data_IF_232422843207
#
_entry.id   IF_232422843207
#
_cell.length_a   1.000
_cell.length_b   1.000
_cell.length_c   1.000
_cell.angle_alpha   90.00
_cell.angle_beta   90.00
_cell.angle_gamma   90.00
#
_symmetry.space_group_name_H-M   'P 1'
#
loop_
_entity.id
_entity.type
_entity.pdbx_description
1 polymer ?
#
# COMPACT_ATOMS: atom_id res chain seq x y z
N UNK A 1 -29.82 -48.16 -14.33
CA UNK A 1 -29.74 -47.62 -12.96
C UNK A 1 -28.79 -46.58 -13.38
N UNK A 2 -28.76 -45.40 -13.08
CA UNK A 2 -27.81 -44.30 -13.56
C UNK A 2 -27.03 -43.93 -12.56
N UNK A 3 -25.77 -44.10 -11.95
CA UNK A 3 -24.79 -43.72 -11.11
C UNK A 3 -24.72 -42.05 -11.65
N UNK A 4 -25.73 -41.15 -10.77
CA UNK A 4 -25.22 -40.34 -10.59
C UNK A 4 -23.61 -39.91 -9.61
N UNK A 5 -22.57 -39.76 -10.23
CA UNK A 5 -21.83 -39.26 -9.52
C UNK A 5 -21.94 -37.57 -8.96
N UNK A 6 -22.61 -37.58 -8.10
CA UNK A 6 -22.53 -35.90 -7.48
C UNK A 6 -21.11 -35.77 -7.52
N UNK A 7 -20.62 -34.97 -8.41
CA UNK A 7 -19.85 -33.76 -8.64
C UNK A 7 -19.34 -33.26 -6.85
N UNK A 8 -18.78 -33.43 -6.64
CA UNK A 8 -18.26 -32.42 -5.36
C UNK A 8 -17.52 -31.25 -5.91
N UNK A 9 -18.62 -30.42 -5.35
CA UNK A 9 -18.58 -28.93 -5.41
C UNK A 9 -17.23 -28.53 -5.32
N UNK A 10 -16.18 -28.26 -6.01
CA UNK A 10 -14.90 -27.95 -5.36
C UNK A 10 -15.05 -26.59 -4.96
N UNK A 11 -14.59 -26.12 -3.41
CA UNK A 11 -14.40 -24.88 -2.83
C UNK A 11 -13.74 -23.67 -4.10
N UNK A 12 -13.68 -22.95 -4.63
CA UNK A 12 -13.08 -21.83 -5.71
C UNK A 12 -11.56 -21.86 -4.82
N UNK A 13 -10.49 -22.08 -5.22
CA UNK A 13 -9.20 -22.50 -5.07
C UNK A 13 -8.58 -20.68 -5.24
N UNK A 14 -8.29 -20.42 -3.92
CA UNK A 14 -7.53 -19.31 -4.44
C UNK A 14 -6.21 -18.90 -4.68
N UNK A 15 -5.34 -19.11 -5.38
CA UNK A 15 -3.99 -18.92 -6.13
C UNK A 15 -3.29 -17.89 -5.50
N UNK A 16 -2.04 -17.82 -5.28
CA UNK A 16 -1.27 -16.37 -5.16
C UNK A 16 0.05 -16.69 -6.25
N UNK A 17 0.35 -15.61 -6.62
CA UNK A 17 1.39 -15.52 -7.92
C UNK A 17 1.78 -16.43 -8.23
N UNK A 18 2.80 -17.30 -7.38
CA UNK A 18 3.45 -18.69 -7.45
C UNK A 18 3.00 -19.64 -7.43
N UNK A 19 1.76 -19.62 -7.68
CA UNK A 19 0.63 -20.72 -7.72
C UNK A 19 0.24 -21.52 -6.97
N UNK A 20 0.45 -21.38 -5.63
CA UNK A 20 0.31 -22.38 -4.36
C UNK A 20 -1.04 -21.57 -3.98
N UNK A 21 -1.60 -22.22 -3.37
CA UNK A 21 -2.61 -22.62 -2.60
C UNK A 21 -3.28 -21.42 -1.33
N UNK A 22 -3.67 -20.28 -1.33
CA UNK A 22 -3.94 -19.21 -0.44
C UNK A 22 -5.35 -19.79 0.53
N UNK A 23 -5.47 -20.00 1.66
CA UNK A 23 -6.59 -20.10 2.68
C UNK A 23 -6.89 -18.73 3.48
N UNK A 24 -8.18 -18.32 3.36
CA UNK A 24 -8.30 -17.46 4.66
C UNK A 24 -7.57 -17.48 6.14
N UNK A 25 -6.88 -16.61 6.48
CA UNK A 25 -6.86 -16.86 7.92
C UNK A 25 -8.18 -16.74 9.09
N UNK A 26 -8.19 -17.61 9.81
CA UNK A 26 -8.79 -17.51 11.00
C UNK A 26 -9.06 -17.64 12.27
N UNK A 27 -7.95 -17.02 12.60
CA UNK A 27 -7.09 -16.40 13.81
C UNK A 27 -7.96 -15.15 14.24
N UNK A 28 -8.32 -15.63 15.06
CA UNK A 28 -8.90 -13.76 16.16
C UNK A 28 -7.84 -12.97 16.25
N UNK A 29 -7.69 -11.56 16.59
CA UNK A 29 -6.57 -10.47 17.16
C UNK A 29 -6.70 -11.14 18.91
N UNK A 30 -7.48 -11.78 19.49
CA UNK A 30 -7.48 -12.32 20.63
C UNK A 30 -6.59 -13.46 21.13
N UNK A 31 -6.81 -14.07 20.01
CA UNK A 31 -5.51 -15.59 20.17
C UNK A 31 -4.38 -14.64 19.85
N UNK A 32 -3.89 -13.60 19.15
CA UNK A 32 -3.07 -13.05 18.78
C UNK A 32 -2.00 -12.37 19.86
N UNK A 33 -2.94 -11.70 20.80
CA UNK A 33 -2.77 -10.83 22.05
C UNK A 33 -2.53 -11.47 23.05
N UNK A 34 -3.03 -13.08 22.86
CA UNK A 34 -3.38 -13.75 24.08
C UNK A 34 -1.99 -14.75 24.37
N UNK A 35 -1.19 -14.49 22.98
CA UNK A 35 -0.57 -15.41 23.14
C UNK A 35 1.00 -14.40 23.48
N UNK A 36 1.21 -13.55 23.31
CA UNK A 36 2.08 -12.39 23.09
C UNK A 36 2.43 -12.31 24.71
N UNK A 37 4.13 -12.46 25.20
CA UNK A 37 4.26 -11.95 26.80
C UNK A 37 3.96 -10.51 27.15
N UNK A 38 2.92 -10.69 28.59
CA UNK A 38 2.73 -9.21 29.11
C UNK A 38 4.25 -7.83 29.05
N UNK A 39 5.14 -8.32 29.09
CA UNK A 39 6.28 -7.26 29.43
C UNK A 39 6.51 -6.47 27.75
N UNK A 40 6.16 -7.35 26.62
CA UNK A 40 6.37 -6.82 25.46
C UNK A 40 5.30 -5.63 24.99
N UNK A 41 4.13 -5.73 25.70
CA UNK A 41 3.21 -4.61 25.36
C UNK A 41 3.86 -3.42 27.01
N UNK A 42 5.35 -3.13 27.46
CA UNK A 42 5.51 -2.47 28.45
C UNK A 42 6.86 -1.11 27.78
N UNK A 43 6.44 -0.21 27.01
CA UNK A 43 7.55 0.43 26.53
C UNK A 43 8.22 0.95 28.15
N UNK A 44 9.45 1.27 27.52
CA UNK A 44 10.79 1.61 28.90
C UNK A 44 11.17 3.20 28.22
N UNK A 45 10.85 4.31 28.31
CA UNK A 45 10.89 5.57 28.24
C UNK A 45 12.84 5.99 28.32
N UNK A 46 13.11 5.35 28.90
CA UNK A 46 15.10 4.90 29.26
C UNK A 46 15.49 4.15 27.89
N UNK A 47 14.98 3.22 27.52
CA UNK A 47 15.28 2.60 26.58
C UNK A 47 15.05 3.09 25.24
N UNK A 48 13.97 3.54 25.00
CA UNK A 48 13.52 4.55 23.80
C UNK A 48 14.13 5.46 23.48
N UNK A 49 14.81 6.57 24.96
CA UNK A 49 15.26 7.62 24.42
C UNK A 49 17.01 7.27 24.41
N UNK A 50 16.89 6.01 24.79
CA UNK A 50 18.48 5.95 24.58
C UNK A 50 19.05 5.73 22.87
N UNK A 51 18.22 4.86 22.24
CA UNK A 51 18.37 4.78 20.88
C UNK A 51 18.04 6.29 20.25
N UNK A 52 17.25 7.29 20.91
CA UNK A 52 17.19 8.77 20.18
C UNK A 52 18.47 9.41 20.81
N UNK A 53 19.40 8.81 21.39
CA UNK A 53 20.82 9.63 21.74
C UNK A 53 21.65 8.95 20.52
N UNK A 54 21.54 7.55 21.30
CA UNK A 54 22.16 6.70 19.90
C UNK A 54 22.53 6.88 18.81
N UNK A 55 21.53 7.32 17.72
CA UNK A 55 21.03 7.55 16.57
C UNK A 55 21.78 9.09 16.44
N UNK A 56 21.13 9.99 16.98
CA UNK A 56 22.10 11.48 16.77
C UNK A 56 23.33 11.04 17.56
N UNK A 57 24.08 10.72 17.86
CA UNK A 57 25.40 10.73 18.28
C UNK A 57 25.97 9.53 16.99
N UNK A 58 25.47 8.80 16.88
CA UNK A 58 26.02 8.47 15.28
C UNK A 58 25.82 8.99 13.95
N UNK A 59 25.12 9.84 13.98
CA UNK A 59 24.38 10.80 12.77
C UNK A 59 25.88 12.29 13.48
N UNK A 60 25.81 12.46 14.14
CA UNK A 60 26.87 13.89 14.38
C UNK A 60 28.39 13.43 14.84
N UNK A 61 28.55 12.24 14.65
CA UNK A 61 29.99 11.61 14.98
C UNK A 61 30.13 11.27 13.43
N UNK A 62 29.50 10.93 12.50
CA UNK A 62 29.58 10.53 10.98
C UNK A 62 29.83 12.40 9.89
N UNK A 63 28.99 12.92 10.50
CA UNK A 63 29.32 14.18 9.95
C UNK A 63 31.04 14.82 10.08
N UNK A 64 31.33 14.92 11.47
CA UNK A 64 32.19 14.84 12.31
C UNK A 64 33.54 14.57 11.62
N UNK A 65 33.32 13.08 11.08
CA UNK A 65 34.63 12.03 10.53
C UNK A 65 34.60 12.66 9.23
N UNK A 66 33.32 12.59 8.90
CA UNK A 66 33.76 13.02 7.04
C UNK A 66 34.35 14.56 7.13
N UNK A 67 34.15 15.47 7.81
CA UNK A 67 34.44 16.86 7.40
C UNK A 67 35.60 17.15 7.83
N UNK A 68 36.58 16.16 9.10
CA UNK A 68 37.58 16.77 9.34
C UNK A 68 38.49 15.51 8.52
N UNK A 69 38.01 14.37 8.15
CA UNK A 69 39.22 13.47 7.31
C UNK A 69 38.84 13.22 5.78
N UNK A 70 37.76 13.32 5.12
CA UNK A 70 37.61 13.04 3.56
C UNK A 70 38.41 14.44 3.02
N UNK A 71 38.26 15.63 2.88
CA UNK A 71 39.21 16.41 2.56
C UNK A 71 40.36 15.81 2.85
N UNK A 72 41.22 15.59 3.59
CA UNK A 72 42.26 14.85 3.92
C UNK A 72 42.81 13.99 2.73
N UNK A 73 42.24 13.72 2.14
CA UNK A 73 42.35 12.19 1.24
C UNK A 73 43.41 12.69 0.00
N UNK A 74 44.44 12.49 -0.49
CA UNK A 74 45.49 13.16 -1.15
C UNK A 74 44.43 12.36 -2.71
N UNK A 75 43.30 11.61 -3.17
CA UNK A 75 43.14 11.17 -4.58
C UNK A 75 41.74 11.77 -4.53
N UNK A 76 41.69 12.13 -5.91
CA UNK A 76 39.98 12.56 -6.02
C UNK A 76 39.31 11.65 -5.90
N UNK A 77 39.34 9.97 -6.33
CA UNK A 77 38.53 9.32 -6.63
C UNK A 77 38.08 8.64 -5.22
N UNK A 78 39.23 8.52 -4.20
CA UNK A 78 38.84 8.30 -2.98
C UNK A 78 38.05 8.93 -2.25
N UNK A 79 38.21 10.37 -2.40
CA UNK A 79 37.54 11.43 -1.78
C UNK A 79 35.87 11.28 -2.33
N UNK A 80 35.67 10.93 -3.29
CA UNK A 80 34.43 10.71 -4.06
C UNK A 80 33.94 9.61 -3.50
N UNK A 81 34.60 8.69 -3.47
CA UNK A 81 34.11 7.03 -2.92
C UNK A 81 34.14 7.22 -1.31
N UNK A 82 34.58 8.01 -0.76
CA UNK A 82 34.37 8.30 0.83
C UNK A 82 32.92 8.94 1.07
N UNK A 83 32.64 10.11 0.04
CA UNK A 83 31.63 11.05 0.27
C UNK A 83 30.31 10.43 0.11
N UNK A 84 30.50 9.18 -0.78
CA UNK A 84 29.46 7.85 -1.36
C UNK A 84 29.25 7.08 -0.42
N UNK A 85 30.29 6.74 0.45
CA UNK A 85 30.05 5.85 1.32
C UNK A 85 29.47 6.52 2.99
N UNK A 86 29.88 7.55 2.83
CA UNK A 86 29.70 8.73 4.13
C UNK A 86 27.80 8.69 3.49
N UNK A 87 27.70 9.16 2.80
CA UNK A 87 26.12 9.92 2.60
C UNK A 87 25.24 8.28 2.36
N UNK A 88 25.39 7.46 1.86
CA UNK A 88 25.00 6.20 1.82
C UNK A 88 24.89 5.76 3.83
N UNK A 89 25.90 5.53 4.56
CA UNK A 89 25.63 5.30 6.02
C UNK A 89 24.63 6.04 6.58
N UNK A 90 25.32 7.58 6.30
CA UNK A 90 24.61 8.67 7.30
C UNK A 90 22.76 8.35 6.87
N UNK A 91 22.59 7.95 5.88
CA UNK A 91 21.27 8.14 5.23
C UNK A 91 19.86 6.38 6.13
N UNK A 92 21.11 5.74 6.38
CA UNK A 92 20.33 4.72 7.10
C UNK A 92 20.87 5.07 8.42
N UNK A 93 21.18 5.90 8.97
CA UNK A 93 21.39 6.83 10.31
C UNK A 93 19.82 7.78 10.41
N UNK A 94 19.51 8.50 9.01
CA UNK A 94 18.86 8.88 9.18
C UNK A 94 17.48 8.20 9.09
N UNK A 95 17.26 6.97 8.55
CA UNK A 95 16.44 6.21 8.38
C UNK A 95 15.79 5.42 10.15
N UNK A 96 16.92 5.07 10.36
CA UNK A 96 16.85 4.84 11.95
C UNK A 96 15.67 5.87 12.75
N UNK A 97 16.45 7.41 12.86
CA UNK A 97 15.84 8.45 13.52
C UNK A 97 13.76 8.31 13.01
N UNK A 98 14.01 8.40 11.74
CA UNK A 98 12.76 7.69 10.70
C UNK A 98 11.77 7.17 11.91
N UNK A 99 12.13 5.71 11.75
CA UNK A 99 11.57 4.72 11.95
C UNK A 99 11.00 5.01 13.70
N UNK A 100 12.06 5.43 14.70
CA UNK A 100 11.89 6.09 16.14
C UNK A 100 10.71 7.39 16.19
N UNK A 101 10.69 8.11 15.44
CA UNK A 101 9.57 8.73 14.53
C UNK A 101 8.19 8.40 14.74
N UNK A 102 8.29 7.10 14.01
CA UNK A 102 7.35 6.50 13.70
C UNK A 102 6.32 5.24 14.50
N UNK A 103 7.40 5.07 15.82
CA UNK A 103 7.32 4.22 16.71
C UNK A 103 6.46 5.59 17.57
N UNK A 104 6.88 6.59 17.45
CA UNK A 104 6.11 7.54 18.46
C UNK A 104 4.83 7.55 17.62
N UNK A 105 4.41 7.73 16.73
CA UNK A 105 3.03 7.59 16.22
C UNK A 105 2.55 6.29 16.56
N UNK A 106 2.74 5.05 16.44
CA UNK A 106 1.81 4.27 17.09
C UNK A 106 1.55 4.58 18.56
N UNK A 107 2.58 4.80 19.28
CA UNK A 107 2.96 5.50 20.53
C UNK A 107 3.51 4.04 21.28
N UNK A 108 4.56 3.30 20.75
CA UNK A 108 5.02 2.11 21.35
C UNK A 108 6.46 2.41 21.75
N UNK A 109 6.85 4.19 21.55
CA UNK A 109 8.00 4.56 22.30
C UNK A 109 7.56 5.13 23.60
N UNK A 110 6.59 5.25 23.85
CA UNK A 110 6.56 5.72 25.68
C UNK A 110 4.78 5.70 26.00
N UNK A 111 4.47 5.22 27.03
CA UNK A 111 2.84 5.40 27.28
C UNK A 111 2.35 6.77 27.34
N UNK A 112 3.38 7.80 27.53
CA UNK A 112 3.18 9.11 27.47
C UNK A 112 2.85 9.69 25.82
N UNK A 113 1.41 10.02 25.94
CA UNK A 113 1.17 10.56 24.34
C UNK A 113 1.58 11.92 23.92
N UNK A 114 2.09 12.91 25.46
CA UNK A 114 2.56 14.20 25.11
C UNK A 114 4.18 13.58 24.92
N UNK A 115 4.56 13.17 25.46
CA UNK A 115 6.25 12.63 25.39
C UNK A 115 6.66 12.35 23.52
N UNK A 116 5.67 11.22 23.57
CA UNK A 116 5.02 10.91 21.92
C UNK A 116 5.27 12.20 21.06
N UNK A 117 4.15 12.26 21.15
CA UNK A 117 3.98 13.48 20.12
C UNK A 117 5.08 14.69 19.71
N UNK A 118 5.57 15.19 20.94
CA UNK A 118 6.74 16.18 21.31
C UNK A 118 8.56 15.20 19.89
N UNK A 119 8.59 14.17 20.67
CA UNK A 119 9.69 13.27 20.15
C UNK A 119 9.60 13.35 18.27
N UNK A 120 8.21 12.57 17.90
CA UNK A 120 7.79 12.47 16.80
C UNK A 120 7.83 13.33 15.78
N UNK A 121 7.41 14.55 16.49
CA UNK A 121 7.48 15.56 15.81
C UNK A 121 8.66 16.20 15.79
N UNK A 122 9.68 16.46 16.95
CA UNK A 122 11.28 17.21 16.43
C UNK A 122 11.82 16.08 15.60
N UNK A 123 11.83 14.74 15.26
CA UNK A 123 12.49 13.73 14.59
C UNK A 123 12.42 13.99 13.23
N UNK A 124 10.43 13.79 12.92
CA UNK A 124 10.10 13.92 11.67
C UNK A 124 9.92 15.70 11.16
N UNK A 125 10.28 16.27 11.66
CA UNK A 125 10.49 17.75 11.40
C UNK A 125 11.77 17.81 11.07
N UNK A 126 12.98 17.03 11.30
CA UNK A 126 14.29 17.08 11.42
C UNK A 126 14.57 16.27 10.22
N UNK A 127 13.32 15.55 9.22
CA UNK A 127 13.67 14.93 8.05
C UNK A 127 12.24 15.58 7.14
N UNK A 128 11.70 16.66 7.29
CA UNK A 128 10.91 17.20 6.27
C UNK A 128 9.70 16.11 6.20
N UNK A 129 8.98 15.44 7.23
CA UNK A 129 8.20 14.86 6.97
C UNK A 129 7.02 15.75 8.01
N UNK A 130 5.64 15.93 7.97
CA UNK A 130 4.75 16.31 8.64
C UNK A 130 4.29 15.57 9.77
N UNK A 131 4.76 15.37 10.95
CA UNK A 131 4.59 14.45 11.78
C UNK A 131 2.92 13.58 11.80
N UNK A 132 2.46 14.88 12.35
CA UNK A 132 0.87 14.88 13.11
C UNK A 132 -0.15 14.42 12.16
N UNK A 133 -0.14 15.10 10.68
CA UNK A 133 -0.49 14.69 9.10
C UNK A 133 -0.37 12.95 8.90
N UNK A 134 0.64 12.87 8.97
CA UNK A 134 1.75 11.78 8.32
C UNK A 134 1.42 10.42 9.63
N UNK A 135 1.57 10.68 10.53
CA UNK A 135 1.08 9.70 12.02
C UNK A 135 -0.70 9.00 11.85
N UNK A 136 -1.50 10.37 11.47
CA UNK A 136 -2.93 10.27 10.99
C UNK A 136 -3.40 9.55 10.06
N UNK A 137 -2.69 9.69 9.04
CA UNK A 137 -3.25 8.83 7.66
C UNK A 137 -2.37 7.47 7.89
N UNK A 138 -1.26 7.49 7.96
CA UNK A 138 -0.78 6.21 8.47
C UNK A 138 -1.00 5.51 9.59
N UNK A 139 -1.80 5.76 10.60
CA UNK A 139 -2.73 4.88 11.88
C UNK A 139 -4.32 4.26 10.63
N UNK A 140 -4.74 5.15 9.78
CA UNK A 140 -5.80 4.49 8.89
C UNK A 140 -5.67 3.59 7.97
N UNK A 141 -4.06 3.61 7.69
CA UNK A 141 -3.54 2.72 6.95
C UNK A 141 -3.70 1.42 7.62
N UNK A 142 -2.96 1.42 8.71
CA UNK A 142 -2.89 -0.14 9.73
C UNK A 142 -4.58 -0.33 10.42
N UNK A 143 -5.76 0.61 10.33
CA UNK A 143 -6.79 0.14 10.39
C UNK A 143 -7.44 -0.61 9.18
N UNK A 144 -6.61 -0.61 8.32
CA UNK A 144 -7.56 -0.87 6.46
C UNK A 144 -6.60 -1.41 6.01
N UNK A 145 -5.50 -2.08 6.04
CA UNK A 145 -4.38 -2.41 5.64
C UNK A 145 -4.48 -3.44 4.96
N UNK A 146 -4.56 -3.56 3.39
CA UNK A 146 -5.29 -4.80 2.39
C UNK A 146 -6.47 -4.94 2.35
N UNK A 147 -7.11 -3.67 2.43
CA UNK A 147 -8.12 -3.50 1.94
C UNK A 147 -8.29 -2.76 0.49
N UNK A 148 -9.09 -2.72 -0.39
CA UNK A 148 -9.30 -2.78 -1.72
C UNK A 148 -9.67 -1.04 -2.04
N UNK A 149 -10.46 -0.63 -1.08
CA UNK A 149 -10.72 0.51 -1.03
C UNK A 149 -10.35 1.60 0.13
N UNK A 150 -10.00 1.28 0.93
CA UNK A 150 -10.12 1.76 2.11
C UNK A 150 -8.32 1.93 2.84
N UNK A 151 -7.63 1.23 1.99
CA UNK A 151 -6.47 1.27 2.60
C UNK A 151 -5.83 2.60 2.16
N UNK A 152 -4.79 3.30 3.06
CA UNK A 152 -4.36 4.92 2.68
C UNK A 152 -3.19 4.37 2.21
N UNK A 153 -1.89 3.49 1.57
CA UNK A 153 -0.87 3.59 1.01
C UNK A 153 -1.16 2.14 0.48
N UNK A 154 -0.45 1.29 -0.42
CA UNK A 154 0.18 0.75 -1.70
C UNK A 154 -1.23 0.11 -1.75
N UNK A 155 -2.45 0.51 -2.26
CA UNK A 155 -3.57 -0.05 -2.88
C UNK A 155 -3.38 -0.47 -4.02
N UNK A 156 -3.46 -2.04 -4.55
CA UNK A 156 -2.69 -2.55 -5.56
C UNK A 156 -3.51 -2.02 -7.36
N UNK A 157 -3.43 -1.78 -8.25
CA UNK A 157 -3.86 -1.54 -9.23
C UNK A 157 -5.23 -2.90 -9.33
N UNK A 158 -6.23 -2.76 -9.69
CA UNK A 158 -7.24 -3.49 -10.32
C UNK A 158 -6.71 -4.05 -11.74
N UNK A 159 -7.08 -5.37 -12.57
CA UNK A 159 -6.54 -5.18 -13.83
C UNK A 159 -7.30 -4.18 -14.85
N UNK A 160 -8.21 -3.79 -14.52
CA UNK A 160 -8.93 -2.97 -15.52
C UNK A 160 -8.24 -1.08 -15.40
N UNK A 161 -8.02 -0.77 -14.00
CA UNK A 161 -7.06 0.55 -13.44
C UNK A 161 -5.73 0.27 -14.19
N UNK A 162 -5.23 -0.52 -14.24
CA UNK A 162 -3.72 -0.77 -14.28
C UNK A 162 -3.21 -0.71 -16.08
N UNK A 163 -4.48 -1.30 -16.97
CA UNK A 163 -4.39 -1.39 -17.89
C UNK A 163 -4.95 0.49 -18.53
N UNK A 164 -5.88 0.61 -18.06
CA UNK A 164 -6.21 2.07 -18.36
C UNK A 164 -5.18 3.16 -17.76
N UNK A 165 -4.12 3.04 -16.59
CA UNK A 165 -2.88 3.64 -16.41
C UNK A 165 -2.06 3.53 -17.34
N UNK A 166 -1.46 2.63 -17.60
CA UNK A 166 -0.13 2.22 -18.75
C UNK A 166 -0.67 2.50 -20.32
N UNK A 167 -1.95 2.33 -20.86
CA UNK A 167 -2.16 2.25 -22.13
C UNK A 167 -3.58 3.41 -22.45
N UNK A 168 -3.96 3.71 -21.51
CA UNK A 168 -4.97 5.33 -21.33
C UNK A 168 -6.19 4.72 -21.39
N UNK A 169 -6.91 5.46 -21.31
CA UNK A 169 -8.82 5.64 -20.43
C UNK A 169 -9.54 5.05 -21.48
N UNK A 170 -8.93 4.72 -22.81
CA UNK A 170 -9.69 3.77 -23.70
C UNK A 170 -8.93 2.58 -23.82
N UNK A 171 -8.20 2.11 -22.93
CA UNK A 171 -7.52 0.60 -23.46
C UNK A 171 -8.72 0.21 -22.38
N UNK A 172 -8.76 -1.26 -23.12
CA UNK A 172 -9.89 -2.17 -22.47
C UNK A 172 -8.94 -3.15 -21.98
N UNK A 173 -9.19 -4.06 -20.75
CA UNK A 173 -8.57 -4.92 -19.75
C UNK A 173 -8.71 -5.96 -20.72
N UNK A 174 -9.29 -6.12 -22.26
CA UNK A 174 -8.59 -7.78 -22.88
C UNK A 174 -8.17 -7.15 -24.19
N UNK A 175 -7.28 -5.91 -24.39
CA UNK A 175 -7.27 -5.55 -25.34
C UNK A 175 -5.33 -5.79 -25.33
N UNK A 176 -4.57 -6.63 -25.03
CA UNK A 176 -3.30 -6.28 -24.51
C UNK A 176 -2.45 -8.25 -25.21
N UNK A 177 -2.34 -7.47 -26.60
CA UNK A 177 -1.10 -8.91 -26.65
C UNK A 177 -0.03 -7.91 -27.66
N UNK A 178 -0.47 -6.43 -27.81
CA UNK A 178 1.16 -5.82 -28.12
C UNK A 178 1.54 -4.82 -27.44
N UNK A 179 1.08 -4.41 -26.59
CA UNK A 179 1.87 -3.61 -25.17
C UNK A 179 2.76 -4.16 -24.60
N UNK A 180 2.41 -5.36 -24.78
CA UNK A 180 3.03 -6.18 -23.78
C UNK A 180 5.08 -6.42 -23.65
N UNK A 181 5.54 -6.06 -25.09
CA UNK A 181 6.46 -6.06 -25.26
C UNK A 181 7.39 -4.74 -25.04
N UNK A 182 6.95 -3.93 -24.83
CA UNK A 182 7.39 -2.49 -24.27
C UNK A 182 7.92 -2.21 -22.97
N UNK A 183 6.97 -2.92 -22.29
CA UNK A 183 6.72 -2.46 -20.51
C UNK A 183 8.16 -3.11 -19.90
N UNK A 184 8.20 -4.55 -20.49
CA UNK A 184 9.44 -5.46 -19.79
C UNK A 184 10.49 -5.24 -19.96
N UNK A 185 10.88 -4.06 -20.77
CA UNK A 185 12.48 -3.93 -21.35
C UNK A 185 13.23 -3.03 -19.99
N UNK A 186 14.38 -3.79 -19.53
CA UNK A 186 15.25 -3.84 -18.46
C UNK A 186 15.24 -2.17 -18.20
N UNK A 187 15.37 -1.67 -19.23
CA UNK A 187 15.66 0.04 -18.89
C UNK A 187 13.97 0.84 -18.56
N UNK A 188 13.21 0.42 -18.82
CA UNK A 188 11.62 0.86 -18.48
C UNK A 188 11.43 0.52 -17.16
N UNK A 189 12.01 -0.54 -16.73
CA UNK A 189 11.77 -0.99 -15.34
C UNK A 189 12.59 -0.33 -14.50
N UNK A 190 13.66 0.02 -14.89
CA UNK A 190 14.82 0.96 -14.11
C UNK A 190 14.57 2.17 -13.87
N UNK A 191 13.79 2.57 -15.19
CA UNK A 191 13.52 4.00 -15.03
C UNK A 191 12.09 4.14 -13.93
N UNK A 192 11.03 3.43 -13.91
CA UNK A 192 10.16 3.38 -13.32
C UNK A 192 10.66 2.89 -11.66
N UNK A 193 11.70 2.41 -11.35
CA UNK A 193 12.21 2.18 -9.94
C UNK A 193 12.96 3.42 -9.89
N UNK A 194 14.05 4.38 -10.45
CA UNK A 194 14.85 5.74 -10.64
C UNK A 194 13.12 6.38 -9.77
N UNK A 195 12.40 6.85 -10.37
CA UNK A 195 11.33 7.56 -10.16
C UNK A 195 10.52 7.14 -9.09
N UNK A 196 10.03 6.16 -8.98
CA UNK A 196 9.40 5.38 -7.81
C UNK A 196 10.35 5.62 -6.48
N UNK A 197 11.72 5.04 -6.62
CA UNK A 197 12.39 5.68 -5.22
C UNK A 197 12.77 7.17 -4.90
N UNK A 198 12.72 7.98 -6.29
CA UNK A 198 12.90 9.42 -5.69
C UNK A 198 11.93 10.18 -5.46
N UNK A 199 10.79 10.10 -5.79
CA UNK A 199 9.37 10.47 -5.66
C UNK A 199 8.24 10.14 -5.33
N UNK A 200 8.00 8.52 -4.85
CA UNK A 200 7.61 7.98 -4.55
C UNK A 200 6.58 8.42 -2.97
N UNK A 201 7.90 8.95 -2.10
CA UNK A 201 7.67 9.63 -0.87
C UNK A 201 7.10 11.14 -0.79
N UNK A 202 7.73 11.75 -1.36
CA UNK A 202 7.29 13.24 -1.76
C UNK A 202 5.86 13.21 -2.44
N UNK A 203 5.80 12.36 -3.67
CA UNK A 203 4.09 12.27 -4.20
C UNK A 203 3.08 11.42 -3.10
N UNK A 204 3.18 10.61 -2.61
CA UNK A 204 2.33 10.51 -1.19
C UNK A 204 2.09 11.49 -0.64
N UNK A 205 3.26 12.11 -0.05
CA UNK A 205 2.62 13.49 0.76
C UNK A 205 2.25 14.84 0.44
N UNK A 206 2.40 14.64 -0.91
CA UNK A 206 1.39 15.72 -1.76
C UNK A 206 0.78 15.54 -2.41
N UNK A 207 0.26 14.02 -3.13
CA UNK A 207 -0.14 13.93 -3.95
C UNK A 207 -1.34 12.49 -3.57
N UNK A 208 -0.86 11.83 -2.39
CA UNK A 208 -1.71 10.85 -2.02
C UNK A 208 -1.59 9.69 -3.16
N UNK A 209 -0.30 9.32 -3.92
CA UNK A 209 -0.18 8.30 -4.90
C UNK A 209 0.27 7.15 -3.65
N UNK A 210 -0.10 6.03 -4.24
CA UNK A 210 -0.71 4.63 -3.92
C UNK A 210 -1.95 4.61 -2.80
N UNK A 211 -2.70 5.90 -2.45
CA UNK A 211 -3.65 5.74 -1.25
C UNK A 211 -5.32 5.42 -2.53
N UNK A 212 -5.86 5.00 -1.23
CA UNK A 212 -7.25 4.92 -2.00
C UNK A 212 -7.69 6.28 -2.81
N UNK A 213 -8.94 6.10 -3.15
CA UNK A 213 -8.98 7.41 -4.44
C UNK A 213 -10.07 8.32 -3.77
N UNK A 214 -10.42 8.18 -2.23
CA UNK A 214 -11.22 9.23 -1.69
C UNK A 214 -12.45 9.84 -2.56
N UNK A 215 -12.85 8.92 -3.57
CA UNK A 215 -14.50 9.77 -4.15
C UNK A 215 -14.08 10.44 -5.36
N UNK A 216 -12.50 10.63 -5.54
CA UNK A 216 -12.41 11.23 -6.85
C UNK A 216 -11.71 12.63 -6.26
N UNK A 217 -11.66 12.80 -4.69
CA UNK A 217 -11.08 13.96 -4.26
C UNK A 217 -9.79 14.62 -4.65
N UNK A 218 -9.57 15.75 -5.42
CA UNK A 218 -8.18 16.55 -6.07
C UNK A 218 -7.29 17.23 -5.21
N UNK A 219 -6.24 17.48 -5.48
CA UNK A 219 -5.52 19.33 -4.75
C UNK A 219 -4.99 18.89 -3.51
N UNK A 220 -5.28 20.10 -2.73
CA UNK A 220 -4.89 20.27 -1.57
C UNK A 220 -5.94 19.44 0.01
N UNK A 221 -6.76 18.98 -0.90
CA UNK A 221 -7.47 17.84 0.08
C UNK A 221 -6.78 16.62 0.27
N UNK A 222 -6.16 16.40 -0.91
CA UNK A 222 -5.47 15.18 -0.44
C UNK A 222 -3.77 15.32 -0.43
N UNK A 223 -3.43 16.65 0.29
CA UNK A 223 -2.13 16.33 0.88
C UNK A 223 -1.59 16.40 1.89
N UNK A 224 -0.89 16.10 2.59
CA UNK A 224 -0.39 15.54 3.95
C UNK A 224 -0.60 17.30 4.77
N UNK A 225 -0.08 18.55 3.84
CA UNK A 225 0.37 19.80 4.30
C UNK A 225 -1.09 20.46 4.39
N UNK A 226 -2.48 19.99 4.08
CA UNK A 226 -3.43 20.60 4.16
C UNK A 226 -4.24 20.57 5.18
N UNK A 227 -4.42 21.68 6.06
CA UNK A 227 -5.25 22.05 7.70
C UNK A 227 -6.61 22.70 7.24
N UNK A 228 -7.64 22.39 6.13
CA UNK A 228 -8.44 23.19 5.86
C UNK A 228 -9.34 21.10 6.18
N UNK A 229 -10.96 22.32 6.69
CA UNK A 229 -11.82 21.50 6.89
C UNK A 229 -12.73 20.43 6.12
N UNK A 230 -12.34 20.55 4.98
CA UNK A 230 -12.32 19.65 3.63
C UNK A 230 -11.34 18.70 3.47
N UNK A 231 -10.40 18.49 4.05
CA UNK A 231 -9.52 17.31 4.37
C UNK A 231 -9.72 15.91 4.10
N UNK A 232 -9.70 15.42 3.41
CA UNK A 232 -10.03 13.78 3.12
C UNK A 232 -9.52 13.11 4.57
N UNK A 233 -8.44 13.22 5.15
CA UNK A 233 -7.70 12.42 6.03
C UNK A 233 -7.82 12.75 6.86
N UNK A 234 -8.18 14.53 6.87
CA UNK A 234 -8.12 14.75 8.81
C UNK A 234 -9.76 15.43 9.40
N UNK A 235 -9.66 14.88 10.51
CA UNK A 235 -11.12 15.97 11.10
C UNK A 235 -10.83 17.01 11.59
N UNK A 236 -11.91 17.93 11.46
CA UNK A 236 -11.43 19.49 12.22
C UNK A 236 -10.70 19.23 13.47
N UNK A 237 -11.06 19.06 14.24
CA UNK A 237 -10.35 18.97 16.01
C UNK A 237 -8.97 18.41 15.65
N UNK A 238 -8.67 17.80 14.49
CA UNK A 238 -6.91 17.46 14.29
C UNK A 238 -6.46 18.63 13.59
N UNK A 239 -6.94 19.52 12.82
CA UNK A 239 -6.31 20.77 12.25
C UNK A 239 -5.42 21.51 12.90
N UNK A 240 -5.14 21.73 14.57
CA UNK A 240 -4.02 22.39 14.87
C UNK A 240 -3.03 21.52 14.88
N UNK A 241 -3.20 20.22 15.03
CA UNK A 241 -1.64 19.41 14.89
C UNK A 241 -1.60 19.36 13.32
N UNK A 242 -2.33 19.24 12.20
CA UNK A 242 -1.48 19.61 11.50
C UNK A 242 -0.78 20.96 10.87
N UNK A 243 -1.64 21.58 11.48
CA UNK A 243 -0.56 23.22 10.89
C UNK A 243 0.69 22.69 12.17
N UNK A 244 0.74 22.33 13.18
CA UNK A 244 1.90 22.57 14.16
C UNK A 244 3.01 21.72 13.18
N UNK A 245 2.64 20.54 12.53
CA UNK A 245 3.57 19.99 11.53
C UNK A 245 4.17 20.76 10.92
N UNK A 246 3.30 21.25 10.00
CA UNK A 246 3.69 22.27 9.13
C UNK A 246 3.94 23.07 9.20
N UNK A 247 4.62 23.65 10.62
CA UNK A 247 5.46 25.00 10.99
C UNK A 247 6.78 23.70 11.53
N UNK A 248 6.73 22.68 12.06
CA UNK A 248 7.94 21.84 12.61
C UNK A 248 8.81 22.14 10.68
N UNK A 249 7.93 21.49 9.71
CA UNK A 249 9.13 21.24 8.37
C UNK A 249 9.34 22.70 7.98
N UNK A 250 8.25 23.72 8.62
CA UNK A 250 9.21 25.34 7.94
C UNK A 250 10.26 25.64 8.38
N UNK A 251 9.96 25.14 10.01
CA UNK A 251 11.28 25.69 10.82
C UNK A 251 12.73 24.94 10.29
N UNK A 252 12.43 23.99 10.22
CA UNK A 252 13.30 23.02 9.70
C UNK A 252 13.75 23.22 8.38
N UNK A 253 13.32 23.66 7.24
CA UNK A 253 13.51 24.65 5.80
C UNK A 253 14.46 25.60 6.09
N UNK A 254 14.07 27.00 7.23
CA UNK A 254 14.14 27.63 7.23
C UNK A 254 15.81 27.45 8.12
N UNK A 255 16.28 26.73 8.90
CA UNK A 255 17.66 25.93 9.80
C UNK A 255 18.52 25.59 8.22
N UNK A 256 18.16 24.86 7.59
CA UNK A 256 18.78 24.54 6.11
C UNK A 256 19.54 25.57 5.58
N UNK A 257 18.26 26.73 5.29
CA UNK A 257 18.61 27.97 4.36
C UNK A 257 19.66 28.60 5.44
N UNK A 258 19.62 29.00 7.01
CA UNK A 258 20.43 29.31 7.77
C UNK A 258 22.08 28.56 7.44
N UNK A 259 21.94 27.41 7.45
CA UNK A 259 22.73 26.57 7.71
C UNK A 259 23.67 27.13 6.06
N UNK A 260 22.58 26.80 5.03
CA UNK A 260 23.13 26.84 3.51
C UNK A 260 24.14 28.15 3.45
N UNK A 261 23.96 29.03 4.36
CA UNK A 261 24.05 30.97 4.06
C UNK A 261 25.65 30.53 5.16
N UNK A 262 25.81 29.89 6.30
CA UNK A 262 26.92 29.97 7.33
C UNK A 262 27.91 28.83 6.90
N UNK A 263 27.53 27.82 6.42
CA UNK A 263 28.44 26.77 6.31
C UNK A 263 28.79 26.32 4.75
N UNK A 264 27.81 27.22 3.56
CA UNK A 264 28.01 27.02 1.88
C UNK A 264 26.97 25.68 1.83
N UNK A 265 25.78 26.03 0.92
CA UNK A 265 24.91 25.03 0.40
C UNK A 265 25.19 24.24 -0.06
N UNK A 266 26.43 24.09 -0.58
CA UNK A 266 26.64 22.64 -1.38
C UNK A 266 27.35 21.84 -0.15
N UNK A 267 27.73 22.30 0.93
CA UNK A 267 27.98 21.39 2.32
C UNK A 267 26.74 21.17 2.83
N UNK A 268 25.62 21.94 2.87
CA UNK A 268 24.29 21.43 3.38
C UNK A 268 23.90 20.32 2.88
N UNK A 269 23.86 20.32 1.64
CA UNK A 269 23.46 19.08 0.61
C UNK A 269 24.13 17.96 0.97
N UNK A 270 25.30 18.10 1.13
CA UNK A 270 25.91 17.10 0.72
C UNK A 270 25.95 16.15 2.00
N UNK A 271 25.83 16.80 3.29
CA UNK A 271 25.59 16.71 4.66
C UNK A 271 24.39 15.76 5.24
N UNK A 272 23.64 16.94 4.79
CA UNK A 272 22.09 16.57 5.45
C UNK A 272 21.37 16.20 4.43
N UNK A 273 21.13 16.69 2.84
CA UNK A 273 20.29 16.95 1.10
C UNK A 273 20.38 15.14 1.12
N UNK A 274 21.77 15.22 0.89
CA UNK A 274 21.89 13.54 -0.17
C UNK A 274 21.40 12.45 1.06
N UNK A 275 22.07 12.51 2.61
CA UNK A 275 21.45 11.77 3.27
C UNK A 275 19.47 11.68 3.24
N UNK A 276 19.42 12.65 3.36
CA UNK A 276 17.83 12.61 3.19
C UNK A 276 17.32 12.25 2.05
N UNK A 277 17.98 12.31 0.86
CA UNK A 277 16.93 11.28 -0.19
C UNK A 277 16.97 9.91 -0.17
N UNK A 278 18.48 9.31 0.70
CA UNK A 278 18.76 8.18 1.10
C UNK A 278 17.03 7.68 1.72
N UNK A 279 16.51 8.44 3.21
CA UNK A 279 15.73 8.36 3.79
C UNK A 279 14.39 8.09 2.65
N UNK A 280 14.23 9.01 1.75
CA UNK A 280 12.87 8.62 1.08
C UNK A 280 12.92 7.48 0.18
N UNK A 281 13.80 7.07 -0.22
CA UNK A 281 14.65 5.55 -0.71
C UNK A 281 14.46 4.47 -0.17
N UNK A 282 14.66 4.72 1.36
CA UNK A 282 14.70 3.65 1.88
C UNK A 282 13.07 3.67 2.72
N UNK A 283 12.33 4.27 2.76
CA UNK A 283 11.15 4.78 3.14
C UNK A 283 9.88 3.91 2.02
N UNK A 284 10.10 4.13 0.88
CA UNK A 284 9.21 3.61 -0.30
C UNK A 284 9.79 2.02 -0.53
N UNK A 285 11.17 1.52 -0.92
CA UNK A 285 11.76 0.46 -1.04
C UNK A 285 11.20 -0.82 0.49
N UNK A 286 11.32 -0.13 1.96
CA UNK A 286 11.37 -0.83 3.09
C UNK A 286 9.61 -1.05 2.74
N UNK A 287 8.76 0.23 2.78
CA UNK A 287 7.23 -0.06 2.64
C UNK A 287 6.53 -0.95 1.74
N UNK A 288 7.01 -0.56 0.50
CA UNK A 288 6.79 -1.19 -0.91
C UNK A 288 7.48 -3.12 -0.73
N UNK A 289 7.94 -3.33 0.03
CA UNK A 289 8.82 -4.98 -0.15
C UNK A 289 7.54 -5.64 1.15
N UNK A 290 7.27 -4.59 2.25
CA UNK A 290 6.62 -4.79 3.35
C UNK A 290 4.82 -5.22 2.91
N UNK A 291 4.44 -4.82 2.15
CA UNK A 291 3.44 -4.72 1.00
C UNK A 291 2.78 -5.20 -0.09
N UNK A 292 3.88 -5.56 -0.71
CA UNK A 292 4.41 -6.28 -2.06
C UNK A 292 5.06 -7.37 -2.15
N UNK A 293 4.33 -8.39 -2.61
CA UNK A 293 4.30 -9.73 -2.72
C UNK A 293 3.79 -10.86 -3.19
N UNK A 294 4.09 -11.70 -4.45
CA UNK A 294 3.53 -12.32 -4.74
C UNK A 294 2.84 -13.29 -4.33
N UNK A 295 3.02 -13.13 -2.66
CA UNK A 295 1.90 -14.10 -2.10
C UNK A 295 0.58 -13.74 -1.11
N UNK A 296 0.74 -12.14 -1.22
CA UNK A 296 0.00 -11.40 -0.69
C UNK A 296 -1.26 -10.81 -1.16
N UNK A 297 -2.40 -11.18 -0.19
CA UNK A 297 -3.75 -10.96 -0.93
C UNK A 297 -4.29 -9.50 -0.23
N UNK A 298 -5.42 -9.17 -1.00
CA UNK A 298 -5.71 -7.80 -0.83
C UNK A 298 -7.37 -8.29 -0.68
N UNK A 299 -8.28 -7.38 -0.45
CA UNK A 299 -9.43 -7.95 0.31
C UNK A 299 -10.74 -6.70 -0.21
N UNK A 300 -11.59 -7.13 -0.92
CA UNK A 300 -12.96 -6.36 -0.28
C UNK A 300 -13.50 -5.73 0.69
N UNK A 301 -14.52 -5.19 0.55
CA UNK A 301 -15.10 -5.20 1.84
C UNK A 301 -15.95 -6.09 2.65
N UNK A 302 -16.43 -7.01 1.89
CA UNK A 302 -16.90 -8.15 2.94
C UNK A 302 -16.10 -9.06 3.28
N UNK A 303 -15.15 -9.02 2.87
CA UNK A 303 -14.29 -10.38 2.76
C UNK A 303 -13.16 -9.94 3.92
N UNK A 304 -13.00 -8.52 3.74
CA UNK A 304 -11.76 -7.87 5.07
C UNK A 304 -12.28 -8.03 6.00
N UNK A 305 -11.14 -7.95 7.39
CA UNK A 305 -11.30 -7.99 8.53
C UNK A 305 -9.95 -7.71 8.82
N UNK A 306 -9.50 -7.29 10.13
CA UNK A 306 -8.57 -6.46 11.06
C UNK A 306 -7.72 -7.82 11.26
N UNK A 307 -7.47 -8.74 11.29
CA UNK A 307 -6.76 -9.67 11.36
C UNK A 307 -6.67 -10.33 10.07
N UNK A 308 -7.03 -10.54 8.85
CA UNK A 308 -7.08 -10.63 7.45
C UNK A 308 -6.02 -9.30 6.79
N UNK A 309 -6.22 -8.37 7.39
CA UNK A 309 -5.92 -7.01 6.46
C UNK A 309 -4.54 -6.74 6.75
N UNK A 310 -4.33 -6.67 8.79
CA UNK A 310 -3.32 -6.93 9.47
C UNK A 310 -1.93 -7.57 8.99
N UNK A 311 -2.17 -8.78 8.57
CA UNK A 311 -1.44 -10.17 8.05
C UNK A 311 -1.08 -10.23 6.49
N UNK A 312 -2.01 -9.02 5.56
CA UNK A 312 -1.79 -9.23 4.25
C UNK A 312 -0.28 -8.08 4.19
N UNK A 313 0.74 -8.43 4.95
CA UNK A 313 2.00 -8.08 5.02
C UNK A 313 3.36 -9.50 5.28
N UNK A 314 4.73 -9.00 4.87
CA UNK A 314 5.89 -9.42 4.57
C UNK A 314 7.05 -9.08 5.80
N UNK A 315 7.40 -10.15 6.73
CA UNK A 315 8.95 -9.94 6.95
C UNK A 315 9.91 -10.42 6.22
N UNK A 316 10.79 -9.36 5.63
CA UNK A 316 12.09 -8.89 4.81
C UNK A 316 13.29 -9.45 6.11
N UNK A 317 14.37 -9.42 5.39
CA UNK A 317 15.29 -9.35 5.73
C UNK A 317 16.87 -8.60 5.40
N UNK A 318 17.30 -7.46 6.20
CA UNK A 318 18.71 -7.00 5.70
C UNK A 318 19.77 -6.37 6.80
N UNK A 319 20.03 -7.71 7.50
CA UNK A 319 20.71 -8.48 8.33
C UNK A 319 21.20 -7.20 9.42
N UNK A 320 22.05 -6.80 9.53
CA UNK A 320 22.53 -5.97 10.40
C UNK A 320 22.34 -4.22 9.97
N UNK A 321 21.83 -4.22 9.49
CA UNK A 321 21.51 -2.66 9.15
C UNK A 321 19.98 -2.80 9.25
N UNK A 322 18.53 -4.07 8.90
CA UNK A 322 17.50 -3.84 9.90
C UNK A 322 18.22 -3.70 11.65
N UNK A 323 18.45 -4.54 12.15
CA UNK A 323 18.48 -4.79 13.52
C UNK A 323 18.94 -4.20 14.18
N UNK A 324 20.41 -2.95 13.40
CA UNK A 324 21.16 -2.41 14.69
C UNK A 324 20.66 -0.56 13.92
N UNK A 325 20.13 -0.49 12.34
CA UNK A 325 19.96 1.07 12.36
C UNK A 325 18.71 1.01 11.66
N UNK A 326 17.99 0.17 11.46
CA UNK A 326 16.44 0.50 11.19
C UNK A 326 15.59 -0.37 12.41
N UNK A 327 16.09 -0.56 13.50
CA UNK A 327 15.36 -1.12 14.14
C UNK A 327 14.53 -2.45 14.09
N UNK A 328 15.02 -3.29 14.14
CA UNK A 328 14.11 -4.57 13.23
C UNK A 328 13.15 -4.02 12.28
N UNK A 329 12.50 -3.02 12.12
CA UNK A 329 11.01 -2.70 11.15
C UNK A 329 11.21 -3.65 10.01
N UNK A 330 11.79 -4.09 9.73
CA UNK A 330 11.93 -4.75 8.27
C UNK A 330 11.06 -6.11 8.62
N UNK A 331 12.09 -6.80 9.72
CA UNK A 331 12.21 -8.03 10.25
C UNK A 331 10.97 -8.09 10.82
N UNK A 332 10.09 -7.53 11.60
CA UNK A 332 9.25 -7.67 12.58
C UNK A 332 7.90 -7.11 11.88
N UNK A 333 7.80 -6.38 10.58
CA UNK A 333 6.63 -5.72 10.07
C UNK A 333 5.13 -6.58 10.13
N UNK A 334 5.38 -8.25 9.89
CA UNK A 334 3.96 -8.81 10.44
C UNK A 334 3.55 -8.72 12.29
N UNK A 335 4.47 -8.66 12.71
CA UNK A 335 4.19 -7.96 14.09
C UNK A 335 4.02 -6.19 14.26
N UNK A 336 4.13 -5.28 14.02
CA UNK A 336 4.00 -4.02 13.52
C UNK A 336 2.59 -4.09 13.39
N UNK A 337 2.21 -4.87 12.08
CA UNK A 337 0.93 -4.54 12.10
C UNK A 337 0.23 -5.19 12.86
N UNK A 338 0.06 -6.52 12.83
CA UNK A 338 -1.14 -6.97 14.07
C UNK A 338 -0.82 -6.05 15.25
N UNK A 339 0.25 -5.66 15.87
CA UNK A 339 0.38 -4.93 17.56
C UNK A 339 1.16 -3.89 17.28
N UNK A 340 1.28 -2.90 16.52
CA UNK A 340 2.14 -1.30 16.29
C UNK A 340 2.21 -0.87 17.72
N UNK A 341 1.66 -1.09 18.83
CA UNK A 341 1.99 -0.82 20.26
C UNK A 341 3.21 -1.09 20.97
N UNK A 342 3.71 -2.47 20.37
CA UNK A 342 4.76 -3.12 20.72
C UNK A 342 5.91 -2.10 20.51
N UNK A 343 6.82 -1.89 21.30
CA UNK A 343 7.81 -1.26 21.19
C UNK A 343 9.11 -1.94 20.41
N UNK A 344 9.73 -1.76 19.45
CA UNK A 344 10.83 -2.07 18.40
C UNK A 344 11.51 -3.38 19.40
N UNK A 345 12.26 -2.73 20.23
CA UNK A 345 12.77 -4.08 21.04
C UNK A 345 12.08 -5.38 21.78
N UNK A 346 10.93 -5.30 21.13
CA UNK A 346 10.38 -6.09 22.00
C UNK A 346 9.34 -7.19 20.86
N UNK A 347 9.93 -6.63 19.69
CA UNK A 347 8.96 -6.86 18.23
C UNK A 347 9.51 -8.55 18.22
N UNK A 348 11.17 -9.13 17.90
CA UNK A 348 11.22 -9.86 17.82
C UNK A 348 11.14 -10.69 18.41
N UNK A 349 11.24 -10.75 19.87
CA UNK A 349 10.06 -11.48 20.66
C UNK A 349 8.62 -11.93 20.51
N UNK A 350 8.20 -10.93 20.78
CA UNK A 350 6.37 -10.96 19.92
C UNK A 350 6.16 -11.85 18.87
N UNK A 351 7.11 -11.36 17.96
CA UNK A 351 6.92 -12.18 16.70
C UNK A 351 7.14 -13.72 16.71
N UNK A 352 8.05 -14.12 17.59
CA UNK A 352 7.99 -15.61 18.03
C UNK A 352 6.55 -16.01 18.13
N UNK A 353 6.01 -15.41 19.28
CA UNK A 353 4.28 -16.46 19.76
C UNK A 353 3.30 -15.97 18.57
N UNK A 354 3.57 -14.78 17.93
CA UNK A 354 2.71 -14.57 16.76
C UNK A 354 2.94 -15.37 15.53
N UNK A 355 4.13 -16.49 15.26
CA UNK A 355 3.93 -17.13 14.50
C UNK A 355 3.88 -18.35 14.97
N UNK A 356 3.81 -18.47 15.89
CA UNK A 356 2.95 -19.78 16.46
C UNK A 356 1.05 -19.90 16.57
N UNK A 357 0.63 -18.49 16.59
CA UNK A 357 -0.85 -18.60 16.49
C UNK A 357 -0.94 -18.43 14.61
N UNK A 358 -0.05 -17.63 14.19
CA UNK A 358 -0.53 -17.46 12.37
C UNK A 358 -0.23 -18.75 11.58
N UNK A 359 0.43 -19.69 12.48
CA UNK A 359 1.18 -20.50 11.31
C UNK A 359 1.27 -20.47 9.90
N UNK A 360 1.05 -20.92 9.30
CA UNK A 360 1.02 -21.01 7.59
C UNK A 360 0.46 -19.82 6.99
N UNK A 361 -0.11 -18.86 7.64
CA UNK A 361 -0.31 -17.71 7.47
C UNK A 361 0.39 -16.14 7.34
N UNK A 362 1.79 -17.09 8.29
CA UNK A 362 2.69 -16.03 8.50
C UNK A 362 3.74 -16.37 7.54
N UNK A 363 3.84 -14.73 7.04
CA UNK A 363 4.44 -14.90 5.64
C UNK A 363 5.64 -14.24 5.74
N UNK A 364 7.22 -14.46 5.40
CA UNK A 364 8.43 -13.91 5.84
C UNK A 364 9.42 -14.43 4.31
N UNK A 365 9.82 -13.52 3.58
CA UNK A 365 11.30 -14.00 2.87
C UNK A 365 12.61 -13.08 3.40
N UNK A 366 13.09 -14.53 4.10
CA UNK A 366 14.49 -13.53 4.88
C UNK A 366 15.71 -14.04 3.73
N UNK A 367 15.36 -14.84 2.78
CA UNK A 367 16.63 -15.81 1.64
C UNK A 367 16.43 -15.04 0.53
N UNK A 368 16.00 -14.42 0.20
CA UNK A 368 16.13 -12.95 -1.11
C UNK A 368 16.58 -12.15 -0.54
N UNK A 369 18.26 -12.37 -0.90
CA UNK A 369 18.79 -10.83 -1.15
C UNK A 369 17.54 -8.98 -1.30
N UNK A 370 17.16 -8.22 -0.18
CA UNK A 370 16.20 -7.35 -0.57
C UNK A 370 16.46 -6.70 -1.66
N UNK A 371 17.29 -5.74 -2.39
CA UNK A 371 17.21 -5.53 -3.44
C UNK A 371 16.87 -6.56 -4.78
N UNK A 372 16.57 -7.79 -4.64
CA UNK A 372 16.62 -8.93 -5.53
C UNK A 372 15.40 -9.39 -5.45
N UNK A 373 14.45 -8.91 -4.38
CA UNK A 373 13.29 -9.13 -3.86
C UNK A 373 12.28 -7.59 -4.27
N UNK A 374 12.87 -6.67 -4.52
CA UNK A 374 12.62 -5.18 -4.49
C UNK A 374 11.83 -5.45 -6.01
N UNK A 375 13.08 -5.78 -6.81
CA UNK A 375 13.63 -6.03 -8.71
C UNK A 375 12.00 -6.59 -8.86
N UNK A 376 12.08 -8.26 -8.08
CA UNK A 376 11.66 -9.41 -8.27
C UNK A 376 9.94 -9.08 -8.53
N UNK A 377 9.53 -7.82 -6.97
CA UNK A 377 8.26 -7.99 -6.92
C UNK A 377 8.02 -6.50 -8.15
N UNK A 378 8.49 -5.85 -8.16
CA UNK A 378 8.34 -4.53 -8.83
C UNK A 378 7.80 -5.30 -9.90
N UNK A 379 8.60 -6.19 -10.57
CA UNK A 379 8.26 -6.62 -11.99
C UNK A 379 6.91 -7.77 -12.28
N UNK A 380 6.75 -8.49 -11.27
CA UNK A 380 5.87 -9.70 -11.14
C UNK A 380 4.47 -9.35 -10.65
N UNK A 381 4.74 -8.06 -9.73
CA UNK A 381 3.27 -7.27 -8.67
C UNK A 381 2.86 -6.69 -9.58
N UNK A 382 2.28 -6.48 -11.01
CA UNK A 382 1.32 -5.34 -11.31
C UNK A 382 0.34 -5.19 -10.88
N UNK A 383 -0.85 -5.77 -11.08
CA UNK A 383 -2.17 -5.61 -10.28
C UNK A 383 -2.56 -6.84 -9.32
N UNK A 384 -3.76 -6.51 -8.98
CA UNK A 384 -4.68 -7.84 -8.52
C UNK A 384 -5.70 -7.94 -8.86
N UNK A 385 -6.17 -9.27 -9.17
CA UNK A 385 -7.24 -9.89 -9.39
C UNK A 385 -7.77 -11.29 -8.86
N UNK A 386 -9.26 -11.60 -8.19
CA UNK A 386 -9.00 -12.43 -7.84
C UNK A 386 -9.20 -14.19 -9.13
N UNK A 387 -9.16 -15.38 -7.92
CA UNK A 387 -8.60 -16.40 -9.08
C UNK A 387 -9.34 -17.03 -9.75
N UNK A 388 -8.85 -17.42 -11.28
CA UNK A 388 -10.16 -17.76 -12.09
C UNK A 388 -10.64 -19.09 -11.80
N UNK A 389 -12.47 -18.64 -11.42
CA UNK A 389 -13.13 -20.16 -10.90
C UNK A 389 -13.65 -19.37 -9.24
N UNK A 390 -13.11 -18.17 -8.41
CA UNK A 390 -13.01 -17.80 -7.48
C UNK A 390 -13.89 -16.68 -7.42
N UNK A 391 -14.49 -16.15 -8.70
CA UNK A 391 -14.99 -14.87 -8.92
C UNK A 391 -16.03 -14.57 -7.70
N UNK A 392 -15.68 -13.21 -7.30
CA UNK A 392 -16.97 -12.97 -6.13
C UNK A 392 -16.80 -13.19 -4.41
N UNK A 393 -15.43 -14.06 -4.40
CA UNK A 393 -14.67 -14.45 -3.36
C UNK A 393 -14.20 -13.24 -2.38
N UNK A 394 -14.61 -11.65 -3.39
CA UNK A 394 -13.55 -10.62 -2.34
C UNK A 394 -12.13 -11.39 -1.95
N UNK A 395 -11.18 -12.33 -2.40
CA UNK A 395 -9.83 -12.00 -2.44
C UNK A 395 -8.89 -11.82 -3.66
N UNK A 396 -8.58 -10.83 -3.77
CA UNK A 396 -7.12 -10.59 -5.16
C UNK A 396 -5.71 -10.98 -4.73
N UNK A 397 -5.69 -11.63 -5.54
CA UNK A 397 -4.29 -12.12 -5.67
C UNK A 397 -3.32 -11.18 -6.76
N UNK A 398 -1.89 -11.15 -6.53
CA UNK A 398 -1.00 -10.06 -7.89
C UNK A 398 -0.87 -11.09 -8.78
N UNK A 399 -1.07 -10.62 -10.16
CA UNK A 399 -1.11 -11.06 -11.29
C UNK A 399 -0.03 -9.94 -12.24
N UNK A 400 0.29 -10.90 -13.25
CA UNK A 400 1.40 -10.26 -14.54
C UNK A 400 0.68 -10.36 -15.78
N UNK A 401 0.34 -9.93 -17.13
CA UNK A 401 0.42 -9.91 -17.54
C UNK A 401 1.13 -10.46 -18.90
N UNK A 402 2.66 -10.72 -18.33
CA UNK A 402 3.50 -11.50 -18.94
C UNK A 402 3.96 -13.03 -19.07
N UNK A 403 2.89 -13.19 -17.78
CA UNK A 403 2.66 -14.68 -17.58
C UNK A 403 4.11 -15.33 -17.48
N UNK A 404 5.03 -15.33 -16.99
CA UNK A 404 6.38 -15.50 -16.74
C UNK A 404 6.11 -17.12 -15.89
N UNK A 405 7.07 -17.84 -16.41
CA UNK A 405 6.98 -19.22 -16.19
C UNK A 405 7.01 -19.34 -14.50
N UNK A 406 6.37 -20.19 -14.36
CA UNK A 406 5.80 -20.75 -12.98
C UNK A 406 4.68 -19.75 -12.42
N UNK A 407 4.75 -18.78 -13.02
CA UNK A 407 3.64 -17.21 -12.62
C UNK A 407 1.99 -17.60 -12.61
N UNK A 408 0.71 -17.55 -11.83
CA UNK A 408 -0.22 -17.87 -12.07
C UNK A 408 -1.14 -17.15 -12.74
N UNK A 409 -1.51 -17.63 -13.89
CA UNK A 409 -2.17 -17.22 -15.26
C UNK A 409 -3.57 -16.17 -14.76
N UNK A 410 -3.19 -14.81 -15.70
CA UNK A 410 -4.01 -13.77 -15.19
C UNK A 410 -5.70 -14.88 -16.05
N UNK A 411 -6.00 -14.05 -15.18
CA UNK A 411 -8.03 -14.81 -15.67
C UNK A 411 -7.95 -14.49 -17.59
N UNK A 412 -8.82 -15.51 -18.22
CA UNK A 412 -8.71 -15.65 -19.41
C UNK A 412 -10.36 -14.56 -19.82
N UNK A 413 -10.01 -13.23 -20.05
CA UNK A 413 -11.49 -12.13 -20.63
C UNK A 413 -11.75 -12.81 -21.56
N UNK A 414 -11.21 -12.99 -22.50
CA UNK A 414 -11.95 -13.39 -24.25
C UNK A 414 -12.65 -13.97 -24.05
N UNK A 415 -12.91 -15.07 -23.41
CA UNK A 415 -14.24 -16.18 -23.07
C UNK A 415 -15.21 -14.97 -22.50
N UNK A 416 -15.11 -14.42 -21.59
CA UNK A 416 -16.49 -13.34 -20.71
C UNK A 416 -17.22 -12.98 -21.86
N UNK A 417 -16.65 -12.11 -22.56
CA UNK A 417 -17.50 -11.48 -23.49
C UNK A 417 -18.16 -12.05 -24.96
N UNK A 418 -18.13 -13.09 -24.97
CA UNK A 418 -19.01 -13.93 -25.64
C UNK A 418 -20.23 -14.43 -24.47
N UNK A 419 -19.74 -14.66 -23.47
CA UNK A 419 -20.86 -14.93 -22.60
C UNK A 419 -21.86 -14.02 -22.14
N UNK A 420 -21.11 -12.60 -22.13
CA UNK A 420 -22.00 -11.38 -22.27
C UNK A 420 -22.82 -11.18 -23.16
N UNK A 421 -22.50 -11.07 -24.16
CA UNK A 421 -22.77 -10.76 -25.57
C UNK A 421 -23.96 -11.80 -25.93
N UNK A 422 -23.61 -13.31 -25.23
CA UNK A 422 -24.82 -14.08 -25.46
C UNK A 422 -25.94 -14.31 -24.52
N UNK A 423 -25.60 -13.67 -23.05
CA UNK A 423 -26.90 -13.46 -22.10
C UNK A 423 -27.85 -11.92 -22.70
N UNK A 424 -26.84 -11.13 -23.04
CA UNK A 424 -27.73 -9.58 -23.46
C UNK A 424 -28.12 -9.95 -24.87
N UNK A 425 -27.97 -10.67 -25.93
CA UNK A 425 -28.72 -11.09 -26.66
C UNK A 425 -29.72 -11.89 -26.64
N UNK A 426 -29.63 -13.03 -25.52
CA UNK A 426 -31.18 -14.00 -24.71
C UNK A 426 -32.01 -12.77 -23.86
N UNK A 427 -31.47 -12.32 -23.43
CA UNK A 427 -32.48 -10.99 -22.65
C UNK A 427 -32.91 -10.14 -23.51
N UNK A 428 -32.32 -9.77 -24.22
CA UNK A 428 -32.92 -8.86 -25.78
C UNK A 428 -33.99 -9.43 -26.35
N UNK A 429 -33.54 -11.01 -26.54
CA UNK A 429 -34.48 -11.85 -27.28
C UNK A 429 -35.57 -11.94 -26.78
N UNK A 430 -35.31 -12.52 -25.74
CA UNK A 430 -36.70 -12.31 -24.86
C UNK A 430 -37.80 -11.43 -24.16
N UNK A 431 -37.15 -10.58 -24.13
CA UNK A 431 -37.70 -8.86 -24.34
C UNK A 431 -37.95 -8.37 -25.19
N UNK A 432 -37.74 -8.47 -26.37
CA UNK A 432 -38.99 -8.38 -27.83
C UNK A 432 -39.61 -9.66 -28.09
N UNK A 433 -39.57 -10.93 -27.61
CA UNK A 433 -40.83 -11.88 -27.99
C UNK A 433 -41.98 -11.63 -26.53
N UNK A 434 -41.51 -11.16 -25.42
CA UNK A 434 -42.29 -10.55 -24.57
C UNK A 434 -43.25 -9.23 -25.57
N UNK A 435 -42.63 -8.36 -25.41
CA UNK A 435 -43.12 -7.34 -26.15
C UNK A 435 -43.90 -7.63 -27.85
N UNK A 436 -43.59 -8.45 -28.64
CA UNK A 436 -44.23 -9.44 -29.57
C UNK A 436 -45.54 -9.69 -29.23
N UNK A 437 -45.62 -10.67 -28.00
CA UNK A 437 -46.83 -11.27 -27.73
C UNK A 437 -47.63 -9.93 -26.71
N UNK A 438 -47.50 -9.23 -26.15
CA UNK A 438 -48.24 -8.37 -25.78
C UNK A 438 -49.00 -7.51 -26.65
N UNK A 439 -48.06 -6.99 -27.90
CA UNK A 439 -49.08 -6.14 -29.38
C UNK A 439 -50.08 -7.44 -29.90
N UNK A 440 -49.70 -9.02 -29.84
CA UNK A 440 -50.73 -9.62 -30.46
C UNK A 440 -52.14 -8.84 -29.71
N UNK A 441 -51.60 -9.40 -28.42
CA UNK A 441 -52.78 -9.46 -27.31
C UNK A 441 -53.68 -7.96 -27.35
N UNK A 442 -53.23 -6.96 -27.29
CA UNK A 442 -53.60 -5.82 -27.91
C UNK A 442 -54.30 -5.79 -29.02
N UNK A 443 -53.95 -6.18 -30.33
CA UNK A 443 -54.72 -5.89 -31.43
C UNK A 443 -55.55 -7.15 -31.36
N UNK A 444 -55.58 -8.49 -30.66
CA UNK A 444 -56.91 -9.02 -30.40
C UNK A 444 -57.88 -8.45 -29.14
N UNK A 445 -57.44 -7.24 -28.59
CA UNK A 445 -58.30 -6.84 -27.59
C UNK A 445 -59.15 -5.44 -28.48
N UNK A 446 -58.43 -4.86 -29.38
CA UNK A 446 -58.51 -4.11 -30.60
C UNK A 446 -59.91 -4.37 -31.40
N UNK A 447 -59.92 -5.66 -31.73
CA UNK A 447 -61.21 -6.22 -32.62
C UNK A 447 -62.11 -6.99 -32.50
N UNK A 448 -61.81 -7.17 -30.92
CA UNK A 448 -63.37 -7.81 -30.26
C UNK A 448 -63.64 -6.24 -29.81
N UNK A 449 -62.87 -4.67 -29.55
CA UNK A 449 -64.11 -3.46 -29.19
C UNK A 449 -64.71 -3.00 -30.09
N UNK A 450 -64.06 -2.88 -31.64
CA UNK A 450 -64.50 -2.58 -33.14
C UNK A 450 -65.57 -3.45 -33.64
N UNK A 451 -66.39 -4.82 -33.09
CA UNK A 451 -67.16 -5.68 -33.33
C UNK A 451 -68.42 -5.62 -32.66
N UNK A 452 -68.16 -4.67 -30.93
CA UNK A 452 -69.48 -4.20 -29.98
C UNK A 452 -69.72 -2.95 -30.50
N UNK A 453 -69.09 -2.20 -31.37
CA UNK A 453 -69.51 -0.50 -31.56
C UNK A 453 -70.51 -0.54 -32.57
N UNK A 454 -71.16 -2.06 -33.56
CA UNK A 454 -71.80 -1.68 -34.62
C UNK A 454 -73.26 -1.82 -34.67
N UNK A 455 -73.69 -1.85 -33.19
CA UNK A 455 -75.25 -2.05 -33.14
C UNK A 455 -75.38 -1.07 -31.66
N UNK A 456 -76.01 0.37 -32.33
CA UNK A 456 -76.41 1.06 -31.58
C UNK A 456 -77.46 2.46 -32.25
N UNK A 457 -78.45 2.39 -31.34
CA UNK A 457 -79.52 3.44 -32.39
C UNK A 457 -79.48 4.61 -32.28
N UNK A 458 -79.41 5.59 -33.27
CA UNK A 458 -79.56 6.96 -33.12
C UNK A 458 -80.95 7.03 -32.34
N UNK A 459 -80.82 8.47 -31.03
CA UNK A 459 -81.93 9.19 -30.96
C UNK A 459 -81.92 10.42 -31.14
N UNK A 460 -82.96 11.18 -31.96
CA UNK A 460 -83.40 12.23 -32.14
C UNK A 460 -84.03 12.61 -31.25
N UNK A 461 -84.25 13.91 -31.37
CA UNK A 461 -85.74 14.78 -31.01
C UNK A 461 -85.76 14.97 -29.31
N UNK A 462 -86.00 16.01 -28.52
CA UNK A 462 -86.33 16.62 -27.03
C UNK A 462 -85.27 17.74 -26.80
#
# INVERSE_FOLDING_TARGET
MSSSTMAKSQKPQHLDLNGNPFELPTFTMKEIHDAIPAHCFKPSILRSMAYVVRDYFYLSTLIYLAVTYIPLLPNVYLRFAAWVAYTTVQGFVFTGIWILAHECGHGAFSKSKKLNYTMGLIMHSFLLVPFHSWRLSHSQHHKATGNMDKDTAFVPHTRDSWVKTNFGAKAKANMIEFAELAEDSPISALWHDIVHQLFGWPGYLLFNLTGQRYGGAKGLKITHFYFGEDSVFFKKAELPLILLSDIGVAVMIAGLVVAGQIFGSWNVIVLWGVPWLWVNNWIVAITFLQHTDASMPHYDNKTWTFARGATATIDRDLGFIDTHLFHDIIGTHVCHHLVSTIPFYHAGEASIHIKRVMGKHYKADTKTGFWTAFFRNQRSCKFVEETEGAEGSGVYMYRNLYNREGETKPQNLAGCVEKEHKEVKEVKSAMATAMSSSRNLDARRRLSHSAQLATLPMLADG
#
